data_IF_100240181072
#
_entry.id   IF_100240181072
#
_cell.length_a   1.000
_cell.length_b   1.000
_cell.length_c   1.000
_cell.angle_alpha   90.00
_cell.angle_beta   90.00
_cell.angle_gamma   90.00
#
_symmetry.space_group_name_H-M   'P 1'
#
loop_
_entity.id
_entity.type
_entity.pdbx_description
1 polymer ?
#
# COMPACT_ATOMS: atom_id res chain seq x y z
N UNK A 1 -30.70 1.29 -15.77
CA UNK A 1 -30.27 2.98 -16.23
C UNK A 1 -28.99 3.06 -17.35
N UNK A 2 -29.15 3.30 -18.57
CA UNK A 2 -28.37 3.14 -19.29
C UNK A 2 -27.11 4.73 -18.49
N UNK A 3 -25.38 4.68 -18.45
CA UNK A 3 -24.58 4.83 -17.79
C UNK A 3 -24.67 6.00 -18.62
N UNK A 4 -24.32 7.31 -17.68
CA UNK A 4 -24.18 8.36 -18.56
C UNK A 4 -22.79 8.58 -18.58
N UNK A 5 -22.45 8.46 -19.84
CA UNK A 5 -21.00 9.33 -20.19
C UNK A 5 -20.52 11.10 -20.17
N UNK A 6 -20.08 11.35 -19.60
CA UNK A 6 -19.57 12.97 -19.63
C UNK A 6 -17.71 12.81 -19.84
N UNK A 7 -17.12 13.20 -21.18
CA UNK A 7 -16.09 13.59 -21.67
C UNK A 7 -16.09 15.00 -20.69
N UNK A 8 -15.07 15.13 -20.08
CA UNK A 8 -14.84 16.01 -19.75
C UNK A 8 -13.96 16.72 -21.22
N UNK A 9 -14.44 17.33 -22.31
CA UNK A 9 -13.99 17.61 -23.28
C UNK A 9 -12.50 18.07 -22.95
N UNK A 10 -11.67 18.14 -23.64
CA UNK A 10 -10.54 19.13 -23.91
C UNK A 10 -10.53 18.82 -25.42
N UNK A 11 -11.32 20.11 -25.88
CA UNK A 11 -10.44 20.02 -27.69
C UNK A 11 -8.93 20.33 -27.86
N UNK A 12 -8.84 19.24 -29.18
CA UNK A 12 -7.87 19.79 -29.76
C UNK A 12 -6.95 19.17 -29.75
N UNK A 13 -5.47 19.77 -30.23
CA UNK A 13 -4.15 19.17 -30.44
C UNK A 13 -3.37 20.33 -29.01
N UNK A 14 -4.20 20.24 -28.43
CA UNK A 14 -3.41 21.54 -27.04
C UNK A 14 -3.31 20.59 -25.65
N UNK A 15 -3.99 18.90 -25.88
CA UNK A 15 -3.53 18.40 -25.02
C UNK A 15 -2.58 17.71 -23.67
N UNK A 16 -1.77 18.35 -24.19
CA UNK A 16 -0.48 18.84 -23.05
C UNK A 16 -0.80 19.87 -22.14
N UNK A 17 -1.30 20.63 -22.06
CA UNK A 17 -2.00 21.36 -21.23
C UNK A 17 -3.23 21.73 -20.99
N UNK A 18 -4.05 20.60 -20.57
CA UNK A 18 -4.96 20.36 -20.62
C UNK A 18 -6.03 21.32 -19.21
N UNK A 19 -6.83 21.82 -18.63
CA UNK A 19 -7.03 22.33 -17.70
C UNK A 19 -7.54 20.64 -16.77
N UNK A 20 -7.74 19.28 -16.88
CA UNK A 20 -7.85 18.29 -16.22
C UNK A 20 -6.28 17.70 -15.83
N UNK A 21 -4.71 18.43 -17.00
CA UNK A 21 -3.81 17.73 -16.49
C UNK A 21 -3.51 18.59 -15.14
N UNK A 22 -3.27 19.86 -15.30
CA UNK A 22 -3.45 20.82 -14.19
C UNK A 22 -4.50 20.71 -12.83
N UNK A 23 -5.51 20.15 -12.65
CA UNK A 23 -5.83 19.93 -11.67
C UNK A 23 -5.76 18.69 -11.33
N UNK A 24 -5.16 17.65 -12.26
CA UNK A 24 -4.75 16.05 -11.45
C UNK A 24 -3.18 16.44 -11.00
N UNK A 25 -2.91 17.37 -11.41
CA UNK A 25 -0.92 17.94 -10.79
C UNK A 25 -0.81 18.91 -9.95
N UNK A 26 -2.18 19.87 -9.82
CA UNK A 26 -2.54 19.77 -7.95
C UNK A 26 -3.03 19.53 -7.25
N UNK A 27 -4.15 18.49 -7.47
CA UNK A 27 -4.73 18.07 -6.47
C UNK A 27 -5.13 16.92 -7.33
N UNK A 28 -4.23 15.88 -6.98
CA UNK A 28 -4.57 14.38 -7.25
C UNK A 28 -6.41 13.60 -6.82
N UNK A 29 -6.12 13.80 -5.97
CA UNK A 29 -7.06 13.06 -5.22
C UNK A 29 -8.54 13.92 -4.84
N UNK A 30 -8.61 15.43 -5.10
CA UNK A 30 -9.53 16.42 -5.71
C UNK A 30 -10.45 16.00 -7.05
N UNK A 31 -8.87 15.82 -7.44
CA UNK A 31 -9.36 15.07 -9.29
C UNK A 31 -10.06 13.64 -9.48
N UNK A 32 -9.62 12.93 -8.68
CA UNK A 32 -10.24 11.74 -8.70
C UNK A 32 -11.82 11.55 -7.63
N UNK A 33 -11.95 12.30 -6.59
CA UNK A 33 -13.09 12.44 -6.59
C UNK A 33 -13.74 13.03 -7.20
N UNK A 34 -13.65 14.05 -7.83
CA UNK A 34 -14.75 14.72 -8.34
C UNK A 34 -14.77 13.81 -9.84
N UNK A 35 -13.80 12.86 -10.24
CA UNK A 35 -14.69 12.19 -11.45
C UNK A 35 -15.57 11.15 -10.87
N UNK A 36 -15.43 10.82 -9.84
CA UNK A 36 -16.71 10.02 -9.32
C UNK A 36 -17.57 10.43 -8.92
N UNK A 37 -17.29 11.41 -8.97
CA UNK A 37 -18.90 12.74 -8.34
C UNK A 37 -19.29 12.73 -9.78
N UNK A 38 -18.79 13.07 -11.02
CA UNK A 38 -19.12 13.53 -12.07
C UNK A 38 -20.41 12.26 -13.03
N UNK A 39 -19.55 11.19 -12.82
CA UNK A 39 -20.15 10.02 -13.71
C UNK A 39 -19.48 8.74 -13.45
N UNK A 40 -20.16 7.54 -13.28
CA UNK A 40 -19.32 6.28 -13.68
C UNK A 40 -18.37 6.06 -14.22
N UNK A 41 -18.10 6.31 -15.25
CA UNK A 41 -16.76 6.65 -16.23
C UNK A 41 -17.20 7.72 -16.67
N UNK A 42 -15.26 8.65 -16.82
CA UNK A 42 -14.79 9.51 -16.48
C UNK A 42 -13.79 9.22 -17.78
N UNK A 43 -14.03 9.92 -18.93
CA UNK A 43 -12.77 10.25 -19.77
C UNK A 43 -12.00 11.07 -19.86
N UNK A 44 -10.73 11.05 -19.56
CA UNK A 44 -9.95 12.24 -19.40
C UNK A 44 -8.57 12.21 -20.61
N UNK A 45 -7.88 13.57 -20.47
CA UNK A 45 -6.32 13.42 -21.21
C UNK A 45 -5.49 13.82 -20.20
N UNK A 46 -4.52 12.76 -19.74
CA UNK A 46 -3.68 13.51 -18.70
C UNK A 46 -2.24 13.71 -19.38
N UNK A 47 -1.73 14.73 -19.99
CA UNK A 47 -0.73 15.11 -20.46
C UNK A 47 -0.88 13.75 -22.54
N UNK A 48 0.00 13.21 -22.50
CA UNK A 48 -0.40 11.97 -23.26
C UNK A 48 -0.90 10.36 -23.09
N UNK A 49 -1.67 10.30 -22.07
CA UNK A 49 -2.40 9.53 -21.39
C UNK A 49 -3.87 9.86 -21.54
N UNK A 50 -4.74 8.52 -22.30
CA UNK A 50 -5.55 8.70 -22.40
C UNK A 50 -6.19 8.03 -21.06
N UNK A 51 -7.22 8.36 -20.37
CA UNK A 51 -7.69 7.74 -19.33
C UNK A 51 -9.05 7.18 -18.95
N UNK A 52 -9.84 6.37 -18.76
CA UNK A 52 -10.67 6.44 -18.24
C UNK A 52 -10.97 5.86 -16.83
N UNK A 53 -11.65 6.93 -15.97
CA UNK A 53 -11.88 6.87 -14.25
C UNK A 53 -12.94 6.52 -14.28
N UNK A 54 -12.56 5.30 -13.47
CA UNK A 54 -14.47 4.03 -13.48
C UNK A 54 -14.76 4.03 -11.52
N UNK A 55 -15.55 4.60 -11.63
CA UNK A 55 -16.43 4.71 -10.09
C UNK A 55 -17.26 3.89 -9.52
N UNK A 56 -17.68 2.65 -10.47
CA UNK A 56 -18.66 2.30 -10.71
C UNK A 56 -18.09 0.48 -10.01
N UNK A 57 -18.37 -0.14 -8.87
CA UNK A 57 -18.32 -1.40 -8.71
C UNK A 57 -18.00 -2.78 -9.56
N UNK A 58 -19.24 -2.42 -10.00
CA UNK A 58 -19.39 -4.01 -11.36
C UNK A 58 -18.87 -3.22 -12.42
N UNK A 59 -18.13 -1.79 -13.00
CA UNK A 59 -17.37 -2.02 -14.04
C UNK A 59 -16.07 -2.35 -13.25
N UNK A 60 -15.71 -1.90 -12.41
CA UNK A 60 -14.74 -2.63 -11.68
C UNK A 60 -14.56 -3.64 -11.58
N UNK A 61 -15.14 -4.68 -11.09
CA UNK A 61 -15.43 -6.37 -11.22
C UNK A 61 -15.02 -6.39 -13.15
N UNK A 62 -15.85 -5.51 -13.71
CA UNK A 62 -14.97 -6.52 -15.57
C UNK A 62 -13.72 -6.10 -15.62
N UNK A 63 -12.96 -4.81 -15.27
CA UNK A 63 -11.98 -4.65 -15.12
C UNK A 63 -10.54 -5.49 -14.26
N UNK A 64 -11.13 -6.16 -13.81
CA UNK A 64 -10.37 -6.68 -12.28
C UNK A 64 -10.66 -7.79 -11.57
N UNK A 65 -11.58 -8.67 -12.50
CA UNK A 65 -11.88 -10.20 -12.26
C UNK A 65 -12.14 -10.69 -13.96
N UNK A 66 -13.33 -10.09 -14.53
CA UNK A 66 -14.14 -10.83 -15.48
C UNK A 66 -13.40 -10.72 -17.32
N UNK A 67 -13.00 -9.63 -17.00
CA UNK A 67 -11.74 -9.28 -18.77
C UNK A 67 -10.65 -9.11 -18.09
N UNK A 68 -9.83 -9.61 -17.11
CA UNK A 68 -8.55 -9.08 -16.48
C UNK A 68 -7.73 -9.74 -17.52
N UNK A 69 -7.99 -10.31 -18.61
CA UNK A 69 -7.28 -11.09 -19.38
C UNK A 69 -6.95 -9.82 -20.75
N UNK A 70 -8.00 -8.58 -20.47
CA UNK A 70 -7.72 -7.85 -21.84
C UNK A 70 -6.52 -6.38 -21.16
N UNK A 71 -6.44 -6.51 -20.15
CA UNK A 71 -5.10 -5.64 -19.36
C UNK A 71 -4.41 -6.10 -18.37
N UNK A 72 -3.82 -5.22 -18.39
CA UNK A 72 -1.98 -5.37 -18.14
C UNK A 72 -1.60 -4.46 -16.68
N UNK A 73 -0.50 -4.35 -16.27
CA UNK A 73 0.03 -3.29 -15.01
C UNK A 73 0.97 -2.55 -15.77
N UNK A 74 0.88 -2.62 -17.33
CA UNK A 74 1.97 -1.43 -18.25
C UNK A 74 1.99 -0.22 -18.34
N UNK A 75 0.54 0.23 -17.72
CA UNK A 75 0.91 1.85 -16.90
C UNK A 75 1.84 2.14 -15.65
N UNK A 76 1.95 1.12 -14.58
CA UNK A 76 2.59 0.92 -13.54
C UNK A 76 4.04 0.78 -14.57
N UNK A 77 4.29 0.10 -15.14
CA UNK A 77 5.70 -0.86 -15.60
C UNK A 77 6.17 1.07 -16.66
N UNK A 78 5.81 1.51 -16.88
CA UNK A 78 5.66 3.02 -17.82
C UNK A 78 6.21 4.14 -16.70
N UNK A 79 6.06 4.01 -15.59
CA UNK A 79 5.95 5.54 -14.36
C UNK A 79 7.53 4.82 -13.56
N UNK A 80 7.34 3.63 -13.34
CA UNK A 80 8.06 2.77 -12.03
C UNK A 80 9.11 3.14 -12.76
N UNK A 81 10.54 3.04 -11.98
CA UNK A 81 12.11 2.61 -12.19
C UNK A 81 12.29 1.57 -12.92
N UNK A 82 13.03 1.00 -14.00
CA UNK A 82 13.27 -0.32 -14.54
C UNK A 82 14.15 -1.39 -13.59
N UNK A 83 14.39 -0.95 -12.24
CA UNK A 83 14.74 -1.04 -11.30
C UNK A 83 13.85 -2.52 -10.54
N UNK A 84 12.86 -2.12 -10.55
CA UNK A 84 11.47 -3.18 -10.34
C UNK A 84 10.59 -4.03 -11.33
N UNK A 85 11.02 -3.59 -12.68
CA UNK A 85 10.55 -4.72 -13.93
C UNK A 85 10.72 -5.67 -13.77
N UNK A 86 11.26 -6.60 -13.46
CA UNK A 86 11.34 -8.09 -13.26
C UNK A 86 10.38 -8.63 -11.83
N UNK A 87 9.59 -7.66 -11.04
CA UNK A 87 9.45 -8.20 -9.36
C UNK A 87 7.80 -8.07 -9.72
N UNK A 88 7.05 -9.10 -8.74
CA UNK A 88 5.66 -9.70 -9.00
C UNK A 88 5.21 -8.34 -8.46
N UNK A 89 5.81 -6.96 -7.89
CA UNK A 89 4.67 -5.92 -8.34
C UNK A 89 4.05 -5.67 -9.96
N UNK A 90 5.18 -5.33 -10.97
CA UNK A 90 5.28 -4.97 -12.28
C UNK A 90 4.85 -6.36 -13.26
N UNK A 91 5.16 -7.41 -12.47
CA UNK A 91 5.00 -8.80 -13.77
C UNK A 91 3.74 -9.09 -14.00
N UNK A 92 3.54 -9.27 -15.38
CA UNK A 92 2.35 -9.49 -15.96
C UNK A 92 2.08 -11.25 -16.73
N UNK A 93 1.02 -11.66 -16.77
CA UNK A 93 0.39 -12.86 -17.48
C UNK A 93 1.46 -13.93 -16.77
N UNK A 94 2.59 -14.81 -17.24
CA UNK A 94 3.08 -15.82 -16.31
C UNK A 94 4.02 -15.92 -15.44
N UNK A 95 4.58 -14.88 -15.82
CA UNK A 95 5.83 -14.76 -14.44
C UNK A 95 5.14 -13.97 -13.56
N UNK A 96 4.17 -13.16 -13.60
CA UNK A 96 3.67 -13.29 -12.55
C UNK A 96 2.87 -14.45 -11.65
N UNK A 97 2.30 -15.38 -12.61
CA UNK A 97 1.47 -16.20 -12.14
C UNK A 97 2.69 -16.74 -11.16
N UNK A 98 4.03 -17.08 -12.15
CA UNK A 98 4.87 -18.07 -10.95
C UNK A 98 5.64 -17.85 -9.73
N UNK A 99 5.86 -16.29 -9.95
CA UNK A 99 6.44 -15.51 -8.71
C UNK A 99 5.48 -16.07 -7.93
N UNK A 100 4.18 -15.21 -7.92
CA UNK A 100 2.99 -15.39 -6.94
C UNK A 100 2.93 -16.94 -6.04
N UNK A 101 3.23 -17.94 -7.07
CA UNK A 101 2.84 -19.51 -6.51
C UNK A 101 4.44 -19.53 -5.41
N UNK A 102 5.96 -18.65 -5.74
CA UNK A 102 6.94 -19.27 -5.00
C UNK A 102 6.63 -18.51 -3.56
N UNK A 103 5.91 -17.16 -3.79
CA UNK A 103 5.88 -16.27 -2.67
C UNK A 103 4.75 -16.67 -1.52
N UNK A 104 3.98 -17.20 -2.59
CA UNK A 104 2.55 -17.33 -1.34
C UNK A 104 2.68 -18.07 0.41
N UNK A 105 3.62 -19.31 0.28
CA UNK A 105 3.77 -20.05 1.17
C UNK A 105 4.17 -19.21 2.30
N UNK A 106 5.38 -18.58 2.02
CA UNK A 106 5.95 -17.20 3.17
C UNK A 106 4.60 -16.15 3.85
N UNK A 107 3.46 -16.34 3.18
CA UNK A 107 1.76 -15.87 3.93
C UNK A 107 1.11 -16.40 4.60
N UNK A 108 1.50 -18.22 4.18
CA UNK A 108 0.46 -18.89 5.28
C UNK A 108 0.11 -18.64 6.62
N UNK A 109 -1.00 -19.00 7.16
CA UNK A 109 -0.95 -18.90 8.34
C UNK A 109 -0.09 -19.16 9.50
N UNK A 110 0.26 -20.41 9.29
CA UNK A 110 1.92 -21.59 9.85
C UNK A 110 3.21 -20.47 10.41
N UNK A 111 3.07 -19.60 9.02
CA UNK A 111 3.56 -18.80 8.87
C UNK A 111 3.98 -17.06 9.87
N UNK A 112 2.59 -16.86 9.85
CA UNK A 112 2.23 -15.84 10.26
C UNK A 112 2.23 -15.74 11.88
N UNK A 113 1.89 -17.04 12.37
CA UNK A 113 2.57 -17.60 13.73
C UNK A 113 3.29 -17.45 14.30
N UNK A 114 4.37 -17.67 13.62
CA UNK A 114 6.35 -17.45 14.05
C UNK A 114 6.28 -15.53 13.58
N UNK A 115 5.71 -14.72 12.83
CA UNK A 115 5.99 -13.80 12.78
C UNK A 115 5.68 -13.08 13.89
N UNK A 116 4.32 -12.86 14.86
CA UNK A 116 3.96 -12.37 14.85
C UNK A 116 4.82 -12.12 16.28
N UNK A 117 5.27 -13.27 17.09
CA UNK A 117 6.49 -12.78 18.20
C UNK A 117 7.07 -11.89 17.75
N UNK A 118 7.74 -11.66 16.55
CA UNK A 118 8.92 -10.76 16.00
C UNK A 118 8.26 -9.21 15.69
N UNK A 119 6.96 -9.39 15.24
CA UNK A 119 5.76 -8.09 15.69
C UNK A 119 6.10 -6.99 16.29
N UNK A 120 6.00 -8.07 17.74
CA UNK A 120 5.59 -7.83 18.74
C UNK A 120 6.98 -7.30 19.64
N UNK A 121 8.49 -7.82 19.35
CA UNK A 121 9.24 -7.54 20.02
C UNK A 121 9.75 -6.43 19.10
N UNK A 122 9.56 -6.00 17.90
CA UNK A 122 10.09 -5.06 17.07
C UNK A 122 8.99 -3.86 17.68
N UNK A 123 8.01 -4.02 18.25
CA UNK A 123 7.15 -2.55 18.20
C UNK A 123 7.14 -2.22 19.79
N UNK A 124 7.34 -3.42 20.94
CA UNK A 124 7.89 -2.95 22.19
C UNK A 124 9.92 -2.63 21.91
N UNK A 125 10.46 -2.70 21.11
CA UNK A 125 11.80 -2.01 20.94
C UNK A 125 11.59 -0.95 20.30
N UNK A 126 10.50 -0.37 19.10
CA UNK A 126 10.74 0.74 18.79
C UNK A 126 9.64 2.00 20.03
N UNK A 127 9.36 1.43 20.88
CA UNK A 127 8.81 3.11 21.79
C UNK A 127 9.85 2.87 22.64
N UNK A 128 10.87 1.94 23.35
CA UNK A 128 11.79 1.76 24.36
C UNK A 128 12.21 3.25 24.74
N UNK A 129 12.40 3.91 23.77
CA UNK A 129 13.06 5.25 23.34
C UNK A 129 12.18 6.64 24.03
N UNK A 130 11.06 6.12 23.51
CA UNK A 130 9.77 7.19 23.96
C UNK A 130 9.61 7.80 24.82
N UNK A 131 9.63 9.50 25.02
CA UNK A 131 9.73 9.43 26.43
C UNK A 131 8.22 10.27 26.48
N UNK A 132 7.31 10.72 27.79
CA UNK A 132 6.04 10.63 27.75
C UNK A 132 6.52 13.03 27.85
N UNK A 133 5.31 13.57 27.15
CA UNK A 133 5.72 14.93 26.32
C UNK A 133 6.51 15.02 25.46
N UNK A 134 7.45 14.17 24.81
CA UNK A 134 8.23 14.10 23.59
C UNK A 134 7.47 14.57 22.27
N UNK A 135 7.44 15.22 21.44
CA UNK A 135 7.31 15.70 20.37
C UNK A 135 7.90 14.85 19.15
N UNK A 136 7.09 14.19 18.30
CA UNK A 136 7.86 12.75 17.32
C UNK A 136 7.21 13.24 16.12
N UNK A 137 8.02 12.91 14.91
CA UNK A 137 7.25 12.49 13.76
C UNK A 137 6.57 10.97 13.54
N UNK A 138 5.92 10.83 13.94
CA UNK A 138 5.54 8.96 14.05
C UNK A 138 5.36 8.76 12.68
N UNK A 139 5.01 9.22 11.68
CA UNK A 139 5.36 8.66 10.08
C UNK A 139 6.88 8.01 10.02
N UNK A 140 7.45 8.72 10.60
CA UNK A 140 9.08 8.29 10.78
C UNK A 140 9.43 7.19 11.46
N UNK A 141 8.67 7.39 13.03
CA UNK A 141 8.68 5.95 13.39
C UNK A 141 8.39 4.92 13.06
N UNK A 142 7.24 5.12 12.12
CA UNK A 142 6.11 3.59 11.32
C UNK A 142 7.16 3.12 10.17
N UNK A 143 7.69 4.24 10.07
CA UNK A 143 8.19 3.64 8.98
C UNK A 143 9.55 3.15 9.44
N UNK A 144 10.19 3.33 9.95
CA UNK A 144 11.64 2.47 10.85
C UNK A 144 10.59 0.75 11.42
N UNK A 145 9.39 0.71 12.27
CA UNK A 145 9.34 -0.08 12.37
C UNK A 145 8.74 -0.76 11.66
N UNK A 146 8.32 -0.25 10.91
CA UNK A 146 7.35 -2.00 9.58
C UNK A 146 8.68 -2.16 8.54
N UNK A 147 9.40 -1.54 8.48
CA UNK A 147 11.26 -1.35 7.81
C UNK A 147 12.14 -3.27 8.59
N UNK A 148 11.70 -3.08 10.06
CA UNK A 148 12.49 -3.73 10.61
C UNK A 148 11.55 -4.79 10.97
N UNK A 149 10.37 -4.96 10.86
CA UNK A 149 9.92 -6.40 11.05
C UNK A 149 9.84 -6.83 9.78
N UNK A 150 9.36 -5.94 8.66
CA UNK A 150 9.68 -6.81 7.31
C UNK A 150 10.97 -7.55 7.31
N UNK A 151 12.26 -6.54 7.51
CA UNK A 151 13.32 -7.06 7.17
C UNK A 151 13.64 -8.22 8.15
N UNK A 152 13.18 -8.24 9.30
CA UNK A 152 13.81 -9.73 10.48
C UNK A 152 12.38 -10.84 9.97
N UNK A 153 11.40 -10.81 9.81
CA UNK A 153 10.38 -11.47 9.91
C UNK A 153 10.88 -12.49 8.33
N UNK A 154 10.86 -11.53 7.20
CA UNK A 154 10.87 -12.14 6.20
C UNK A 154 12.31 -12.49 5.66
N UNK A 155 13.29 -11.49 5.53
CA UNK A 155 14.43 -12.50 5.26
C UNK A 155 15.71 -12.44 6.74
N UNK A 156 15.18 -12.46 7.77
CA UNK A 156 16.43 -12.89 8.75
C UNK A 156 17.37 -11.69 9.30
N UNK A 157 16.89 -10.85 8.84
CA UNK A 157 18.10 -9.35 9.16
C UNK A 157 17.96 -8.74 10.31
N UNK A 158 19.16 -8.41 10.62
CA UNK A 158 18.60 -7.16 11.67
C UNK A 158 19.63 -6.16 10.83
N UNK A 159 18.41 -5.18 10.18
CA UNK A 159 18.73 -4.35 9.50
C UNK A 159 19.38 -2.58 9.75
N UNK A 160 18.83 -2.60 11.42
CA UNK A 160 19.39 -1.39 12.18
C UNK A 160 20.58 -0.63 11.66
N UNK A 161 21.77 -1.41 10.48
CA UNK A 161 22.65 -0.27 9.85
C UNK A 161 22.18 0.14 8.56
N UNK A 162 21.12 -0.85 7.91
CA UNK A 162 20.86 -0.04 6.41
C UNK A 162 19.26 0.86 6.27
N UNK A 163 18.65 1.74 7.67
CA UNK A 163 17.51 1.75 7.55
C UNK A 163 17.76 3.15 6.92
N UNK A 164 18.90 3.86 6.94
CA UNK A 164 19.36 5.20 6.52
C UNK A 164 19.62 5.19 5.09
N UNK A 165 20.12 4.11 4.58
CA UNK A 165 20.02 3.47 2.98
C UNK A 165 18.65 3.36 2.58
N UNK A 166 18.05 2.76 2.99
CA UNK A 166 16.63 2.19 2.82
C UNK A 166 15.81 3.64 2.93
N UNK A 167 16.19 4.49 3.62
CA UNK A 167 15.17 6.12 3.59
C UNK A 167 15.84 6.65 2.57
N UNK A 168 17.07 7.16 1.90
CA UNK A 168 17.62 7.78 0.88
C UNK A 168 17.10 6.83 -0.14
N UNK A 169 16.90 5.78 -0.62
CA UNK A 169 16.69 4.74 -1.63
C UNK A 169 15.25 5.33 -2.14
N UNK A 170 13.72 5.43 -0.93
CA UNK A 170 12.96 5.27 -0.73
C UNK A 170 12.21 7.36 -1.70
N UNK A 171 13.66 8.05 -0.48
CA UNK A 171 12.63 9.32 -1.59
C UNK A 171 13.53 9.24 -2.75
N UNK A 172 14.79 9.01 -3.03
CA UNK A 172 15.10 9.11 -4.59
C UNK A 172 13.48 8.38 -5.38
N UNK A 173 13.60 6.98 -5.13
CA UNK A 173 12.46 6.73 -5.64
C UNK A 173 11.00 7.17 -5.73
N UNK A 174 10.44 7.78 -4.62
CA UNK A 174 9.41 8.77 -4.76
C UNK A 174 9.60 10.49 -5.56
N UNK A 175 10.76 10.91 -5.44
CA UNK A 175 11.21 12.11 -6.25
C UNK A 175 11.49 11.70 -7.90
N UNK A 176 11.33 10.42 -8.40
CA UNK A 176 11.78 10.21 -9.33
C UNK A 176 10.12 9.80 -9.59
N UNK A 177 9.20 8.92 -9.42
CA UNK A 177 7.89 8.58 -9.78
C UNK A 177 7.38 9.75 -9.58
N UNK A 178 7.14 10.47 -8.78
CA UNK A 178 6.47 11.70 -8.91
C UNK A 178 7.05 13.18 -10.37
N UNK A 179 7.92 12.71 -10.36
CA UNK A 179 8.54 13.90 -11.28
C UNK A 179 7.68 13.09 -12.61
N UNK A 180 8.05 11.66 -12.81
CA UNK A 180 7.37 10.91 -13.82
C UNK A 180 5.87 11.10 -14.00
N UNK A 181 4.98 11.10 -13.21
CA UNK A 181 3.60 11.41 -12.99
C UNK A 181 3.18 13.10 -13.20
N UNK A 182 3.90 13.97 -12.89
CA UNK A 182 3.82 15.06 -13.06
C UNK A 182 4.60 15.51 -14.25
N UNK A 183 4.88 14.58 -15.32
CA UNK A 183 5.92 15.06 -16.63
C UNK A 183 4.54 15.04 -17.87
N UNK A 184 4.09 15.67 -18.17
CA UNK A 184 3.10 15.88 -19.50
C UNK A 184 3.91 14.96 -20.89
N UNK A 185 4.90 14.37 -21.03
CA UNK A 185 5.60 13.51 -21.89
C UNK A 185 5.85 12.34 -21.32
N UNK A 186 6.07 11.39 -22.14
CA UNK A 186 5.96 9.90 -21.60
C UNK A 186 7.80 10.12 -22.29
N UNK A 187 8.65 9.87 -21.33
CA UNK A 187 9.83 9.47 -21.53
C UNK A 187 10.13 7.68 -21.03
N UNK A 188 10.12 6.98 -22.16
CA UNK A 188 10.25 5.37 -21.39
C UNK A 188 11.46 5.17 -20.83
N UNK A 189 12.67 6.51 -20.79
CA UNK A 189 13.99 5.60 -20.34
C UNK A 189 14.21 7.34 -19.15
N UNK A 190 14.50 7.35 -17.53
CA UNK A 190 15.02 8.38 -17.01
C UNK A 190 15.91 9.57 -17.84
N UNK A 191 15.53 10.42 -18.41
CA UNK A 191 16.81 11.21 -18.43
C UNK A 191 17.72 11.55 -17.61
N UNK A 192 19.25 11.11 -17.64
CA UNK A 192 20.25 11.41 -16.80
C UNK A 192 19.63 12.92 -16.44
N UNK A 193 19.48 12.51 -14.68
CA UNK A 193 19.56 13.59 -14.42
C UNK A 193 20.61 13.16 -13.05
N UNK A 194 20.18 14.23 -11.99
CA UNK A 194 20.65 14.31 -10.37
C UNK A 194 19.50 13.63 -9.81
N UNK A 195 18.25 13.27 -9.94
CA UNK A 195 17.64 12.64 -9.12
C UNK A 195 17.89 11.00 -9.85
N UNK A 196 17.64 10.85 -10.89
CA UNK A 196 18.12 9.61 -11.33
C UNK A 196 19.61 9.05 -10.87
N UNK A 197 20.52 9.97 -11.18
CA UNK A 197 21.52 9.22 -10.29
C UNK A 197 22.22 9.11 -8.69
N UNK A 198 20.93 9.81 -8.14
CA UNK A 198 20.47 9.13 -6.95
C UNK A 198 20.34 8.12 -6.54
N UNK A 199 19.08 8.01 -7.17
CA UNK A 199 18.04 6.71 -7.05
C UNK A 199 19.41 5.80 -7.61
N UNK A 200 19.88 5.38 -8.49
CA UNK A 200 21.01 4.44 -8.75
C UNK A 200 22.16 4.31 -7.71
N UNK A 201 22.72 5.06 -7.54
CA UNK A 201 23.30 4.99 -6.46
C UNK A 201 22.55 4.43 -5.02
N UNK A 202 21.74 4.41 -4.45
CA UNK A 202 21.00 4.34 -3.30
C UNK A 202 20.72 2.81 -3.78
N UNK A 203 20.24 2.31 -4.50
CA UNK A 203 20.19 1.18 -5.24
C UNK A 203 21.15 0.28 -5.40
N UNK A 204 22.07 0.37 -5.94
CA UNK A 204 23.55 -0.38 -5.53
C UNK A 204 23.95 -0.73 -4.35
N UNK A 205 23.80 0.02 -2.77
CA UNK A 205 23.97 0.10 -1.75
C UNK A 205 22.98 -1.32 -1.43
N UNK A 206 21.47 -1.09 -1.84
CA UNK A 206 20.89 -2.26 -1.29
C UNK A 206 21.16 -3.64 -2.12
N UNK A 207 21.44 -3.37 -3.26
CA UNK A 207 21.90 -4.56 -4.34
C UNK A 207 22.80 -5.05 -3.37
N UNK A 208 24.02 -4.72 -2.91
CA UNK A 208 24.99 -5.04 -2.32
C UNK A 208 24.69 -5.64 -0.91
N UNK A 209 23.81 -5.31 -0.32
CA UNK A 209 23.18 -5.98 0.73
C UNK A 209 21.92 -7.38 0.64
N UNK A 210 21.41 -6.99 -0.29
CA UNK A 210 20.67 -8.30 -0.96
C UNK A 210 21.27 -9.51 -1.68
N UNK A 211 22.42 -9.08 -2.75
CA UNK A 211 23.45 -9.82 -3.22
C UNK A 211 23.99 -10.95 -1.67
N UNK A 212 24.19 -10.30 -0.86
CA UNK A 212 25.41 -10.36 -0.04
C UNK A 212 24.55 -11.38 1.11
N UNK A 213 23.05 -11.25 1.26
CA UNK A 213 22.18 -12.11 2.02
C UNK A 213 21.65 -13.47 0.78
N UNK A 214 21.75 -12.89 -0.16
CA UNK A 214 21.46 -14.64 -1.34
C UNK A 214 22.52 -15.35 -1.12
N UNK A 215 23.91 -14.79 -1.17
CA UNK A 215 24.68 -15.42 -1.03
C UNK A 215 24.92 -16.73 0.29
N UNK A 216 24.73 -15.68 1.26
CA UNK A 216 24.84 -16.39 2.91
C UNK A 216 23.61 -17.30 2.94
N UNK A 217 22.39 -17.32 2.26
CA UNK A 217 21.14 -18.11 2.30
C UNK A 217 21.62 -19.45 1.57
N UNK A 218 22.25 -19.21 0.11
CA UNK A 218 22.55 -20.19 -0.84
C UNK A 218 24.09 -21.18 -0.13
N UNK A 219 23.90 -20.39 1.11
CA UNK A 219 25.39 -21.43 1.92
C UNK A 219 24.54 -22.22 3.25
N UNK A 220 23.62 -21.28 3.72
CA UNK A 220 22.93 -21.51 5.02
C UNK A 220 22.07 -21.06 5.73
N UNK A 221 20.91 -21.87 4.73
CA UNK A 221 19.35 -21.73 4.85
C UNK A 221 19.04 -21.46 5.86
N UNK A 222 17.81 -20.77 5.99
CA UNK A 222 17.47 -20.42 7.38
C UNK A 222 15.52 -20.38 7.13
N UNK A 223 14.96 -20.26 8.35
CA UNK A 223 13.39 -20.63 8.39
C UNK A 223 13.13 -18.73 8.05
N UNK A 224 13.12 -18.33 6.97
CA UNK A 224 12.96 -17.08 6.18
C UNK A 224 12.42 -17.00 4.50
N UNK A 225 12.02 -15.60 4.11
CA UNK A 225 11.37 -16.44 2.70
C UNK A 225 12.69 -16.46 1.61
N UNK A 226 13.43 -15.48 2.26
CA UNK A 226 14.62 -15.16 1.15
C UNK A 226 14.94 -17.38 0.85
N UNK A 227 15.39 -17.78 2.17
CA UNK A 227 15.40 -19.15 2.00
C UNK A 227 15.05 -20.09 0.98
N UNK A 228 13.68 -19.36 1.21
CA UNK A 228 12.82 -20.46 0.37
C UNK A 228 12.42 -19.69 -0.57
N UNK A 229 12.77 -18.96 -1.37
CA UNK A 229 13.16 -18.13 -2.93
C UNK A 229 14.14 -18.86 -2.99
N UNK A 230 15.59 -19.05 -2.24
CA UNK A 230 16.62 -19.59 -2.75
C UNK A 230 16.47 -20.67 -3.11
N UNK A 231 15.98 -21.68 -2.52
CA UNK A 231 15.62 -23.20 -2.95
C UNK A 231 14.38 -23.60 -3.35
N UNK A 232 13.69 -22.52 -3.92
CA UNK A 232 12.63 -22.94 -4.55
C UNK A 232 12.93 -23.25 -6.06
N UNK A 233 12.10 -24.06 -7.13
CA UNK A 233 12.51 -24.29 -8.29
C UNK A 233 10.95 -24.50 -9.26
N UNK A 234 11.12 -24.27 -10.52
CA UNK A 234 9.48 -24.02 -11.32
C UNK A 234 9.25 -25.80 -11.23
N UNK A 235 8.69 -25.58 -12.43
CA UNK A 235 8.10 -26.95 -12.78
C UNK A 235 8.93 -27.98 -13.41
N UNK A 236 9.84 -27.40 -13.79
CA UNK A 236 11.16 -27.99 -14.92
C UNK A 236 12.08 -28.00 -13.60
N UNK A 237 11.91 -27.92 -12.60
CA UNK A 237 13.18 -28.13 -11.51
C UNK A 237 14.10 -26.62 -11.70
N UNK A 238 14.09 -26.10 -12.29
CA UNK A 238 14.93 -24.92 -12.68
C UNK A 238 14.76 -23.86 -11.06
N UNK A 239 16.11 -24.14 -11.12
CA UNK A 239 16.09 -22.42 -9.61
C UNK A 239 16.00 -21.50 -9.91
N UNK A 240 15.43 -20.61 -8.76
CA UNK A 240 15.24 -19.15 -9.05
C UNK A 240 16.86 -18.90 -9.49
N UNK A 241 17.51 -17.53 -10.41
CA UNK A 241 18.36 -17.07 -10.56
C UNK A 241 18.57 -16.15 -9.10
N UNK A 242 19.80 -15.44 -8.63
CA UNK A 242 20.23 -14.88 -7.60
C UNK A 242 19.19 -13.31 -7.95
N UNK A 243 19.18 -12.96 -9.35
CA UNK A 243 18.46 -11.92 -9.60
C UNK A 243 16.96 -11.52 -9.82
N UNK A 244 16.54 -13.00 -9.54
CA UNK A 244 14.94 -13.43 -9.38
C UNK A 244 14.73 -13.07 -8.18
N UNK A 245 15.48 -13.79 -7.22
CA UNK A 245 15.14 -14.13 -5.81
C UNK A 245 15.35 -12.53 -5.77
N UNK A 246 16.56 -11.89 -5.80
CA UNK A 246 16.41 -10.32 -5.38
C UNK A 246 15.35 -9.22 -5.55
N UNK A 247 15.28 -9.76 -7.21
CA UNK A 247 13.33 -8.99 -7.77
C UNK A 247 12.59 -8.74 -6.93
N UNK A 248 11.99 -10.63 -6.16
CA UNK A 248 11.03 -10.74 -5.57
C UNK A 248 11.41 -10.63 -3.94
N UNK A 249 12.67 -10.47 -3.17
CA UNK A 249 13.12 -9.98 -2.02
C UNK A 249 12.76 -8.25 -1.98
N UNK A 250 13.24 -7.44 -2.84
CA UNK A 250 12.87 -5.82 -2.82
C UNK A 250 11.59 -5.46 -3.30
N UNK A 251 11.15 -6.40 -4.30
CA UNK A 251 9.33 -6.07 -4.28
C UNK A 251 8.46 -6.43 -2.83
N UNK A 252 8.69 -6.71 -2.14
CA UNK A 252 8.32 -7.55 -0.53
C UNK A 252 8.98 -6.34 0.08
N UNK A 253 9.88 -6.32 0.32
CA UNK A 253 10.39 -5.24 1.12
C UNK A 253 10.06 -3.42 1.10
N UNK A 254 9.53 -3.14 -0.45
CA UNK A 254 9.27 -2.08 -0.89
C UNK A 254 7.64 -2.09 -0.24
N UNK A 255 6.95 -3.40 -1.08
CA UNK A 255 5.71 -2.94 -0.60
C UNK A 255 5.09 -3.48 0.83
N UNK A 256 5.68 -4.00 1.49
CA UNK A 256 5.58 -4.53 2.78
C UNK A 256 5.39 -3.56 4.01
N UNK A 257 6.96 -2.54 3.99
CA UNK A 257 7.05 -1.60 4.80
C UNK A 257 6.55 0.08 4.60
N UNK A 258 6.35 0.18 3.65
CA UNK A 258 5.90 1.72 3.01
C UNK A 258 4.53 1.17 3.40
N UNK A 259 3.76 0.15 2.84
CA UNK A 259 2.02 0.58 2.85
C UNK A 259 1.46 0.43 4.12
N UNK A 260 2.43 -0.59 4.72
CA UNK A 260 2.04 -0.58 6.26
C UNK A 260 2.30 0.25 7.49
N UNK A 261 3.49 1.30 6.74
CA UNK A 261 3.59 2.52 8.37
C UNK A 261 2.52 3.21 7.31
N UNK A 262 1.99 3.89 6.08
CA UNK A 262 1.02 4.77 5.76
C UNK A 262 -0.07 4.05 6.56
N UNK A 263 -0.80 3.04 6.54
CA UNK A 263 -2.04 2.29 7.29
C UNK A 263 -1.89 2.88 8.92
N UNK A 264 -0.66 2.57 9.86
CA UNK A 264 -0.52 2.65 10.82
C UNK A 264 -0.32 3.98 11.25
N UNK A 265 0.18 4.92 9.76
CA UNK A 265 -0.30 6.64 10.61
C UNK A 265 -1.42 7.31 10.65
N UNK A 266 -2.03 6.90 9.45
CA UNK A 266 -3.30 7.64 9.22
C UNK A 266 -3.79 6.55 10.53
N UNK A 267 -3.99 5.60 11.22
CA UNK A 267 -4.54 5.08 12.01
C UNK A 267 -4.25 6.00 13.31
N UNK A 268 -3.13 6.36 13.65
CA UNK A 268 -3.00 7.24 14.99
C UNK A 268 -3.46 8.55 14.64
N UNK A 269 -3.29 9.20 13.57
CA UNK A 269 -4.10 10.45 13.00
C UNK A 269 -5.70 10.64 12.91
N UNK A 270 -5.84 9.83 12.73
CA UNK A 270 -7.59 9.68 13.11
C UNK A 270 -8.25 9.33 14.56
N UNK A 271 -7.31 8.30 15.19
CA UNK A 271 -7.78 8.07 16.41
C UNK A 271 -7.10 9.36 17.31
N UNK A 272 -6.02 10.56 17.09
CA UNK A 272 -5.82 11.17 17.84
C UNK A 272 -6.94 12.54 18.24
N UNK A 273 -7.59 12.25 19.22
CA UNK A 273 -8.46 13.16 19.96
C UNK A 273 -9.34 12.38 20.18
N UNK A 274 -9.71 11.30 19.89
CA UNK A 274 -10.97 10.15 19.90
C UNK A 274 -10.84 9.77 21.21
N UNK A 275 -11.08 10.18 22.34
CA UNK A 275 -11.33 9.49 23.19
C UNK A 275 -12.49 8.10 23.66
N UNK A 276 -13.10 8.71 22.48
CA UNK A 276 -14.59 8.08 22.91
C UNK A 276 -14.06 6.48 22.12
N UNK A 277 -13.49 6.38 21.13
CA UNK A 277 -12.60 5.46 20.04
C UNK A 277 -11.59 4.59 20.85
N UNK A 278 -10.79 5.26 21.58
CA UNK A 278 -9.96 5.21 22.47
C UNK A 278 -10.62 4.36 23.38
N UNK A 279 -11.45 4.38 23.71
CA UNK A 279 -11.72 3.85 25.81
C UNK A 279 -12.04 2.48 24.89
N UNK A 280 -12.99 2.26 23.69
CA UNK A 280 -13.46 0.79 23.37
C UNK A 280 -12.29 0.14 22.85
N UNK A 281 -11.27 0.49 21.97
CA UNK A 281 -9.96 -0.59 21.60
C UNK A 281 -9.16 -0.54 23.15
N UNK A 282 -9.30 0.23 24.23
CA UNK A 282 -8.57 -0.34 25.17
C UNK A 282 -8.95 -0.64 26.29
N UNK A 283 -10.54 -1.17 26.31
CA UNK A 283 -11.46 -1.94 26.75
C UNK A 283 -11.22 -3.35 26.35
N UNK A 284 -11.78 -3.70 25.02
CA UNK A 284 -10.89 -4.55 23.98
C UNK A 284 -9.95 -5.42 24.50
N UNK A 285 -8.79 -4.57 24.19
CA UNK A 285 -7.40 -5.01 24.96
C UNK A 285 -7.05 -5.59 25.84
N UNK A 286 -7.70 -4.93 26.76
CA UNK A 286 -7.76 -4.94 28.30
C UNK A 286 -8.70 -6.50 28.54
N UNK A 287 -9.24 -6.79 27.66
CA UNK A 287 -10.63 -8.28 27.64
C UNK A 287 -9.63 -8.86 27.10
N UNK A 288 -8.95 -8.90 26.21
CA UNK A 288 -8.21 -10.00 25.45
C UNK A 288 -6.96 -10.62 25.96
N UNK A 289 -6.56 -10.10 27.24
CA UNK A 289 -5.40 -10.52 28.29
C UNK A 289 -4.59 -11.49 27.74
N UNK A 290 -3.62 -10.69 26.33
CA UNK A 290 -2.00 -10.97 26.04
C UNK A 290 -2.00 -11.41 24.42
N UNK A 291 -0.52 -10.39 24.27
CA UNK A 291 -0.16 -10.98 22.84
C UNK A 291 0.15 -12.33 23.08
N UNK A 292 0.17 -12.93 23.97
CA UNK A 292 0.60 -14.57 23.90
C UNK A 292 -0.66 -15.45 23.18
N UNK A 293 -1.78 -15.36 22.93
CA UNK A 293 -2.44 -15.73 21.71
C UNK A 293 -1.88 -15.95 20.22
N UNK A 294 -1.94 -17.00 19.71
CA UNK A 294 -1.55 -17.19 18.50
C UNK A 294 -2.16 -16.58 17.40
N UNK A 295 -1.40 -15.80 16.32
CA UNK A 295 -1.63 -14.74 15.92
C UNK A 295 -3.09 -14.51 15.18
N UNK A 296 -3.66 -15.45 14.46
CA UNK A 296 -5.04 -16.07 14.04
C UNK A 296 -5.55 -15.18 15.29
N UNK A 297 -5.99 -15.93 16.54
CA UNK A 297 -6.42 -16.24 17.24
C UNK A 297 -6.46 -14.52 17.91
N UNK A 298 -5.50 -13.74 18.07
CA UNK A 298 -5.44 -12.31 18.40
C UNK A 298 -6.30 -11.79 17.08
N UNK A 299 -6.32 -11.82 15.69
CA UNK A 299 -6.82 -11.01 15.14
C UNK A 299 -8.76 -11.44 15.22
N UNK A 300 -9.13 -12.78 15.75
CA UNK A 300 -10.46 -12.78 15.83
C UNK A 300 -11.00 -12.49 17.42
N UNK A 301 -9.82 -12.22 18.07
CA UNK A 301 -10.10 -11.67 19.49
C UNK A 301 -10.01 -10.21 19.49
N UNK A 302 -9.93 -9.31 18.53
CA UNK A 302 -9.59 -8.07 18.17
C UNK A 302 -10.42 -7.30 17.28
N UNK A 303 -11.91 -7.66 17.36
CA UNK A 303 -12.75 -7.49 16.26
C UNK A 303 -12.93 -5.73 15.81
N UNK A 304 -13.00 -4.94 17.39
CA UNK A 304 -13.35 -3.50 16.98
C UNK A 304 -11.77 -2.70 16.11
N UNK A 305 -10.65 -3.58 17.28
CA UNK A 305 -9.42 -3.00 16.45
C UNK A 305 -9.11 -3.44 14.40
N UNK A 306 -9.91 -4.55 14.61
CA UNK A 306 -10.33 -4.78 12.88
C UNK A 306 -10.72 -3.23 12.64
N UNK A 307 -12.03 -2.83 12.86
CA UNK A 307 -13.30 -2.51 12.44
C UNK A 307 -12.18 -0.82 12.18
N UNK A 308 -11.32 -0.49 13.55
CA UNK A 308 -10.39 0.62 13.30
C UNK A 308 -9.73 0.89 12.05
N UNK A 309 -9.12 -0.21 12.34
CA UNK A 309 -7.52 -0.07 11.34
C UNK A 309 -8.98 -0.55 9.56
N UNK A 310 -9.91 -1.14 9.46
CA UNK A 310 -10.89 -0.96 8.10
C UNK A 310 -11.13 0.43 8.00
N UNK A 311 -11.48 1.24 8.83
CA UNK A 311 -11.94 2.03 8.71
C UNK A 311 -10.64 3.44 8.13
N UNK A 312 -9.74 2.66 8.78
CA UNK A 312 -8.52 4.20 8.37
C UNK A 312 -7.81 3.40 6.98
N UNK A 313 -8.28 2.22 6.24
CA UNK A 313 -7.98 2.11 5.38
C UNK A 313 -9.22 1.88 4.28
N UNK A 314 -10.35 2.63 4.78
CA UNK A 314 -11.45 3.55 3.64
C UNK A 314 -10.82 4.88 3.27
N UNK A 315 -11.15 5.23 4.87
CA UNK A 315 -10.61 6.97 4.89
C UNK A 315 -9.14 7.14 3.90
N UNK A 316 -8.12 6.74 4.32
CA UNK A 316 -6.65 6.90 3.69
C UNK A 316 -5.93 5.57 3.19
N UNK A 317 -6.62 4.87 2.33
CA UNK A 317 -5.81 3.46 1.26
C UNK A 317 -4.70 4.09 1.13
N UNK A 318 -3.49 3.42 1.48
CA UNK A 318 -2.13 3.22 0.83
C UNK A 318 -2.08 3.57 -0.57
N UNK A 319 -2.82 2.55 -1.38
CA UNK A 319 -3.07 2.17 -2.23
C UNK A 319 -4.28 3.03 -2.73
N UNK A 320 -4.00 4.27 -3.90
CA UNK A 320 -5.37 5.05 -3.55
C UNK A 320 -5.87 5.01 -5.04
N UNK A 321 -5.19 4.36 -5.92
CA UNK A 321 -5.27 4.40 -7.41
C UNK A 321 -4.88 2.90 -7.86
N UNK A 322 -5.79 2.53 -8.19
CA UNK A 322 -4.90 1.04 -9.39
C UNK A 322 -5.08 1.32 -10.80
N UNK A 323 -3.76 1.39 -11.56
CA UNK A 323 -3.72 1.59 -13.10
C UNK A 323 -4.07 0.16 -14.02
N UNK A 324 -4.61 0.01 -15.02
CA UNK A 324 -4.87 -0.69 -15.84
C UNK A 324 -4.38 -0.12 -17.41
N UNK A 325 -4.00 -1.09 -17.93
CA UNK A 325 -4.02 -0.54 -19.69
C UNK A 325 -4.45 -1.94 -20.12
N UNK A 326 -5.46 -1.43 -21.43
CA UNK A 326 -5.96 -2.43 -22.34
C UNK A 326 -4.72 -2.56 -23.31
N UNK A 327 -4.89 -4.23 -23.42
CA UNK A 327 -3.79 -4.64 -24.31
C UNK A 327 -4.37 -4.97 -26.15
N UNK A 328 -5.65 -4.71 -25.78
CA UNK A 328 -6.70 -5.14 -27.04
C UNK A 328 -7.81 -3.87 -27.13
N UNK A 329 -8.21 -3.64 -28.07
CA UNK A 329 -9.63 -3.21 -28.35
C UNK A 329 -10.72 -4.21 -27.53
N UNK A 330 -11.45 -3.05 -26.62
CA UNK A 330 -12.43 -4.29 -25.23
C UNK A 330 -13.45 -3.22 -25.40
N UNK A 331 -14.05 -3.96 -24.03
CA UNK A 331 -15.03 -3.01 -23.90
C UNK A 331 -15.58 -3.00 -22.25
N UNK A 332 -15.54 -2.14 -21.16
CA UNK A 332 -16.23 -2.06 -19.86
C UNK A 332 -17.53 -1.39 -19.91
N UNK A 333 -18.41 -2.08 -19.23
CA UNK A 333 -20.09 -2.16 -19.77
C UNK A 333 -20.48 -1.64 -20.85
N UNK A 334 -20.75 -0.44 -21.32
CA UNK A 334 -21.34 0.08 -22.57
C UNK A 334 -20.49 0.97 -23.42
N UNK A 335 -19.11 0.66 -22.49
CA UNK A 335 -17.87 1.50 -22.86
C UNK A 335 -17.07 0.82 -23.63
N UNK A 336 -16.59 2.01 -25.12
CA UNK A 336 -15.54 1.04 -25.67
C UNK A 336 -13.98 1.45 -25.19
N UNK A 337 -13.38 0.43 -24.98
CA UNK A 337 -12.00 0.92 -24.61
C UNK A 337 -11.01 0.61 -25.53
N UNK A 338 -9.88 1.37 -26.29
CA UNK A 338 -9.29 1.00 -27.08
C UNK A 338 -7.85 0.47 -26.82
N UNK A 339 -7.48 -0.28 -27.30
CA UNK A 339 -5.63 -1.00 -27.17
C UNK A 339 -5.14 -0.13 -27.10
N UNK A 340 -4.32 0.62 -25.49
CA UNK A 340 -3.25 1.31 -25.01
C UNK A 340 -3.69 2.09 -24.06
N UNK A 341 -5.55 2.07 -24.30
CA UNK A 341 -6.39 3.60 -22.98
C UNK A 341 -5.86 2.51 -21.81
N UNK A 342 -5.58 3.51 -21.14
CA UNK A 342 -5.29 3.65 -19.10
C UNK A 342 -6.81 3.24 -18.45
N UNK A 343 -7.20 2.45 -18.03
CA UNK A 343 -8.12 2.55 -16.90
C UNK A 343 -7.97 2.76 -15.24
N UNK A 344 -8.11 3.55 -14.66
CA UNK A 344 -8.22 3.62 -13.27
C UNK A 344 -8.91 3.26 -12.57
N UNK A 345 -9.40 3.06 -11.20
CA UNK A 345 -9.60 2.78 -10.16
C UNK A 345 -9.41 3.35 -9.13
N UNK A 346 -10.04 3.57 -8.42
CA UNK A 346 -9.66 4.89 -7.17
C UNK A 346 -10.37 4.04 -5.99
N UNK A 347 -9.59 3.79 -5.24
CA UNK A 347 -10.14 3.90 -3.90
C UNK A 347 -10.59 4.71 -2.83
N UNK A 348 -9.51 5.68 -3.28
CA UNK A 348 -9.63 7.28 -2.31
C UNK A 348 -10.89 7.67 -2.75
N UNK A 349 -11.29 7.21 -3.62
CA UNK A 349 -12.76 7.65 -4.62
C UNK A 349 -13.84 7.22 -3.94
N UNK A 350 -13.97 5.65 -4.45
CA UNK A 350 -14.92 5.12 -4.12
C UNK A 350 -15.43 4.28 -2.94
N UNK A 351 -14.23 4.21 -2.14
CA UNK A 351 -14.53 4.22 -0.62
C UNK A 351 -14.74 5.05 -0.08
N UNK A 352 -15.37 6.60 -0.33
CA UNK A 352 -16.02 7.65 -0.35
C UNK A 352 -17.11 8.04 -1.00
N UNK A 353 -17.87 7.06 -1.63
CA UNK A 353 -18.58 7.45 -2.56
C UNK A 353 -20.13 6.92 -1.64
N UNK A 354 -20.99 8.42 -1.22
CA UNK A 354 -22.16 8.07 -0.57
C UNK A 354 -23.05 7.20 -1.36
N UNK A 355 -23.11 6.91 -2.20
CA UNK A 355 -24.03 6.07 -2.88
C UNK A 355 -23.37 4.69 -2.22
N UNK A 356 -22.76 4.15 -1.36
CA UNK A 356 -22.49 3.07 -0.73
C UNK A 356 -22.21 3.25 1.01
N UNK A 357 -21.52 4.69 1.03
CA UNK A 357 -21.12 4.97 2.48
C UNK A 357 -21.66 5.93 3.11
N UNK A 358 -22.60 5.42 4.19
CA UNK A 358 -23.40 6.68 4.96
C UNK A 358 -22.14 7.82 5.49
N UNK A 359 -22.64 9.18 5.62
CA UNK A 359 -21.61 9.74 6.08
C UNK A 359 -19.71 9.51 5.83
N UNK A 360 -19.71 9.51 4.35
CA UNK A 360 -18.10 9.10 3.77
C UNK A 360 -17.21 9.69 4.65
N UNK A 361 -16.94 10.84 4.86
CA UNK A 361 -15.89 11.43 5.32
C UNK A 361 -15.43 11.42 6.64
N UNK A 362 -16.71 10.62 7.56
CA UNK A 362 -16.68 10.55 9.21
C UNK A 362 -15.60 9.15 9.11
N UNK A 363 -14.61 9.53 10.12
CA UNK A 363 -14.30 8.46 10.44
C UNK A 363 -15.14 7.23 11.67
N UNK A 364 -15.56 6.81 11.63
CA UNK A 364 -16.72 5.98 12.14
C UNK A 364 -16.46 4.46 12.02
N UNK A 365 -15.85 3.39 13.04
CA UNK A 365 -15.56 2.23 13.04
C UNK A 365 -16.34 1.16 13.33
N UNK A 366 -17.71 1.89 14.26
CA UNK A 366 -19.07 1.10 14.53
C UNK A 366 -19.78 0.44 13.31
N UNK A 367 -19.45 1.72 11.84
CA UNK A 367 -19.97 0.82 10.68
C UNK A 367 -19.59 -0.74 10.20
N UNK A 368 -18.53 -0.68 10.31
CA UNK A 368 -17.89 -1.95 10.70
C UNK A 368 -18.70 -3.54 10.83
N UNK A 369 -19.42 -3.18 11.91
CA UNK A 369 -20.57 -4.58 12.94
C UNK A 369 -21.25 -4.99 11.64
N UNK A 370 -21.57 -6.19 12.40
CA UNK A 370 -22.30 -7.27 11.50
C UNK A 370 -21.87 -7.59 10.08
N UNK A 371 -20.39 -7.65 9.85
CA UNK A 371 -19.54 -8.05 8.69
C UNK A 371 -20.13 -6.99 7.33
N UNK A 372 -19.96 -5.89 7.53
CA UNK A 372 -20.61 -4.94 6.83
C UNK A 372 -19.52 -5.25 5.54
N UNK A 373 -18.43 -5.60 5.68
CA UNK A 373 -17.39 -6.00 4.39
C UNK A 373 -17.86 -6.70 3.44
N UNK A 374 -18.71 -8.04 4.14
CA UNK A 374 -18.98 -9.42 3.35
C UNK A 374 -20.21 -8.57 2.81
N UNK A 375 -21.10 -7.28 3.23
CA UNK A 375 -22.43 -7.29 2.48
C UNK A 375 -22.73 -6.50 1.45
N UNK A 376 -21.37 -5.50 1.37
CA UNK A 376 -20.70 -4.72 0.34
C UNK A 376 -20.59 -5.14 -0.89
N UNK A 377 -20.94 -4.66 -2.14
CA UNK A 377 -20.82 -4.54 -3.47
C UNK A 377 -19.28 -5.01 -3.76
N UNK A 378 -18.85 -6.37 -4.57
CA UNK A 378 -17.72 -6.16 -4.47
C UNK A 378 -16.68 -5.07 -5.74
N UNK A 379 -15.43 -4.64 -5.14
CA UNK A 379 -14.99 -3.36 -5.48
C UNK A 379 -15.60 -1.79 -4.78
N UNK A 380 -16.38 -2.11 -3.76
CA UNK A 380 -16.85 -0.63 -2.79
C UNK A 380 -15.94 -0.54 -1.81
N UNK A 381 -15.24 -1.60 -1.49
CA UNK A 381 -14.25 -1.58 -0.48
C UNK A 381 -12.95 -2.93 -0.88
N UNK A 382 -11.92 -1.96 -1.27
CA UNK A 382 -10.89 -2.87 -2.19
C UNK A 382 -9.25 -2.36 -1.81
N UNK A 383 -8.72 -2.05 -0.45
CA UNK A 383 -7.88 -1.21 0.32
C UNK A 383 -6.82 -2.39 -0.47
N UNK A 384 -6.50 -3.48 -0.45
CA UNK A 384 -5.34 -4.44 -0.79
C UNK A 384 -5.94 -5.30 -2.18
N UNK A 385 -6.68 -4.65 -2.91
CA UNK A 385 -7.04 -4.73 -4.75
C UNK A 385 -7.98 -5.69 -4.73
N UNK A 386 -8.27 -6.58 -5.49
CA UNK A 386 -9.26 -8.07 -5.53
C UNK A 386 -8.75 -8.68 -6.52
N UNK A 387 -9.54 -9.89 -6.53
CA UNK A 387 -9.37 -11.41 -7.51
C UNK A 387 -7.64 -11.72 -7.28
N UNK A 388 -7.26 -12.10 -8.47
CA UNK A 388 -6.39 -13.23 -8.67
C UNK A 388 -4.75 -12.23 -8.42
N UNK A 389 -5.25 -10.67 -8.44
CA UNK A 389 -4.00 -9.61 -8.22
C UNK A 389 -4.57 -9.08 -6.49
N UNK A 390 -4.57 -9.82 -6.09
CA UNK A 390 -5.01 -9.39 -4.79
C UNK A 390 -3.56 -9.70 -3.82
N UNK A 391 -3.43 -8.65 -2.91
CA UNK A 391 -1.87 -8.42 -2.07
C UNK A 391 -1.90 -9.77 -1.42
N UNK A 392 -0.75 -10.16 -1.87
CA UNK A 392 -0.50 -11.24 -0.86
C UNK A 392 0.19 -11.27 0.72
N UNK A 393 0.30 -10.16 0.94
CA UNK A 393 0.66 -9.67 2.49
C UNK A 393 -0.03 -8.92 2.88
N UNK A 394 -1.82 -9.22 2.41
CA UNK A 394 -2.75 -8.52 3.22
C UNK A 394 -2.98 -9.32 4.67
N UNK A 395 -2.77 -10.42 5.06
CA UNK A 395 -2.89 -10.74 6.09
C UNK A 395 -1.65 -10.47 7.21
N UNK A 396 -0.45 -10.33 6.56
CA UNK A 396 0.62 -10.33 7.24
C UNK A 396 0.44 -8.21 7.45
N UNK A 397 0.64 -7.72 6.84
CA UNK A 397 -0.07 -6.23 6.89
C UNK A 397 -1.38 -6.11 8.31
N UNK A 398 -2.38 -6.73 8.42
CA UNK A 398 -3.34 -6.91 9.15
C UNK A 398 -2.59 -7.19 10.58
N UNK A 399 -2.29 -8.07 10.53
CA UNK A 399 -1.38 -8.68 11.63
C UNK A 399 -0.49 -7.67 12.52
N UNK A 400 0.38 -7.10 11.75
CA UNK A 400 1.60 -6.16 11.98
C UNK A 400 0.48 -4.67 12.54
N UNK A 401 -0.01 -4.08 12.00
CA UNK A 401 -1.26 -3.16 12.28
C UNK A 401 -1.52 -3.28 13.46
N UNK A 402 -2.00 -4.37 13.63
CA UNK A 402 -3.17 -5.11 14.88
C UNK A 402 -2.11 -5.40 15.82
N UNK A 403 -1.00 -5.85 15.56
CA UNK A 403 0.12 -6.11 17.18
C UNK A 403 0.52 -4.36 17.30
N UNK A 404 0.56 -3.84 16.57
CA UNK A 404 1.89 -2.38 16.84
C UNK A 404 0.74 -1.57 17.31
N UNK A 405 -0.90 -1.36 17.35
CA UNK A 405 -1.75 -0.71 17.99
C UNK A 405 -1.78 -1.40 19.51
N UNK A 406 -2.02 -2.74 19.50
CA UNK A 406 -2.23 -3.73 20.95
C UNK A 406 -0.70 -3.45 22.06
N UNK A 407 0.38 -3.19 21.03
CA UNK A 407 1.60 -2.45 22.32
C UNK A 407 1.32 -1.53 21.94
N UNK A 408 1.40 -0.58 21.30
CA UNK A 408 1.31 0.97 21.67
C UNK A 408 0.18 1.68 22.25
N UNK A 409 -1.22 1.53 21.88
CA UNK A 409 -2.12 2.44 22.79
C UNK A 409 -1.91 2.18 23.88
N UNK A 410 -1.73 1.22 24.81
CA UNK A 410 -2.02 0.70 26.25
C UNK A 410 -0.81 1.57 26.69
N UNK A 411 -0.08 1.58 26.39
CA UNK A 411 1.50 2.25 27.02
C UNK A 411 1.49 3.70 26.95
N UNK A 412 0.67 4.60 25.33
CA UNK A 412 1.17 5.64 25.00
C UNK A 412 -0.16 6.11 24.79
N UNK A 413 -0.36 7.24 24.72
CA UNK A 413 -1.27 8.20 24.58
C UNK A 413 -0.56 9.51 23.09
N UNK A 414 -1.00 9.33 21.72
CA UNK A 414 -0.61 9.97 21.20
C UNK A 414 -1.68 11.08 20.48
N UNK A 415 -1.47 12.58 20.59
CA UNK A 415 -1.92 13.44 20.07
C UNK A 415 -1.54 14.51 19.28
N UNK A 416 -2.28 14.80 17.75
CA UNK A 416 -1.98 15.35 17.24
C UNK A 416 -1.84 16.75 17.64
N UNK A 417 -0.85 17.70 17.26
CA UNK A 417 -0.75 19.34 17.02
C UNK A 417 -2.31 19.51 16.62
N UNK A 418 -2.48 20.98 16.46
CA UNK A 418 -3.49 21.53 16.10
C UNK A 418 -3.54 21.54 14.32
N UNK A 419 -2.23 20.96 13.63
CA UNK A 419 -1.78 21.24 12.39
C UNK A 419 -2.68 20.08 11.54
N UNK A 420 -3.32 19.96 10.87
CA UNK A 420 -3.74 19.60 10.06
C UNK A 420 -2.87 18.83 9.00
N UNK A 421 -2.93 17.42 9.07
CA UNK A 421 -2.02 16.91 7.92
C UNK A 421 -2.55 16.41 7.01
N UNK A 422 -2.11 16.86 5.90
CA UNK A 422 -2.57 16.76 4.41
C UNK A 422 -2.17 15.70 4.03
N UNK A 423 -2.91 14.81 3.53
CA UNK A 423 -2.63 13.71 2.33
C UNK A 423 -1.46 14.16 1.17
N UNK A 424 -0.68 13.18 1.00
CA UNK A 424 0.65 13.31 -0.15
C UNK A 424 0.44 12.59 -1.01
N UNK A 425 -0.25 12.11 -2.48
CA UNK A 425 -0.41 11.27 -2.85
C UNK A 425 0.77 11.12 -3.76
N UNK A 426 2.22 9.63 -3.51
CA UNK A 426 2.62 9.50 -4.46
C UNK A 426 2.48 8.22 -4.90
N UNK A 427 3.36 7.01 -4.82
CA UNK A 427 3.45 5.53 -5.24
C UNK A 427 2.11 5.20 -3.94
N UNK A 428 2.61 5.57 -3.06
CA UNK A 428 1.14 5.36 -1.83
C UNK A 428 0.80 6.85 -0.82
N UNK A 429 -0.06 6.68 -0.78
CA UNK A 429 -0.86 7.87 0.30
C UNK A 429 -0.02 8.12 1.90
N UNK A 430 1.08 8.56 1.57
CA UNK A 430 1.88 9.36 2.85
C UNK A 430 1.19 10.67 3.56
N UNK A 431 1.60 10.78 4.53
CA UNK A 431 1.29 11.94 5.55
C UNK A 431 2.38 13.15 4.46
N UNK A 432 1.79 14.36 4.52
CA UNK A 432 2.42 15.57 3.88
C UNK A 432 3.04 15.71 4.62
N UNK A 433 4.43 16.01 4.61
CA UNK A 433 5.38 16.98 5.86
C UNK A 433 5.94 16.35 6.81
N UNK A 434 5.75 14.67 6.80
CA UNK A 434 5.65 14.16 8.04
C UNK A 434 4.10 13.78 8.85
N UNK A 435 4.12 13.11 9.71
CA UNK A 435 3.18 13.56 11.11
C UNK A 435 3.49 13.57 12.65
N UNK A 436 3.76 14.81 12.98
CA UNK A 436 4.13 15.49 13.92
C UNK A 436 2.79 15.45 15.28
N UNK A 437 3.44 14.17 16.20
CA UNK A 437 2.50 13.74 17.42
C UNK A 437 3.17 14.30 18.71
N UNK A 438 2.29 14.09 19.56
CA UNK A 438 2.85 14.70 20.82
C UNK A 438 2.60 12.70 21.52
N UNK A 439 3.63 12.24 22.21
CA UNK A 439 3.33 10.87 23.14
C UNK A 439 3.27 11.36 24.42
N UNK A 440 2.72 10.72 25.20
CA UNK A 440 2.52 10.84 26.63
C UNK A 440 2.44 9.11 27.01
N UNK A 441 2.94 9.23 28.29
CA UNK A 441 3.15 7.81 28.90
C UNK A 441 1.21 7.68 29.41
N UNK A 442 0.78 6.59 28.99
CA UNK A 442 -0.52 5.97 30.24
C UNK A 442 -0.10 5.71 31.27
N UNK A 443 -0.61 6.26 32.59
CA UNK A 443 -0.37 5.89 34.11
C UNK A 443 -1.17 4.03 33.63
N UNK A 444 -0.21 2.69 34.27
CA UNK A 444 -0.45 2.04 34.52
C UNK A 444 -1.96 1.62 35.04
N UNK A 445 -2.85 1.44 34.47
CA UNK A 445 -4.63 1.32 35.33
C UNK A 445 -4.16 0.03 36.25
N UNK A 446 -3.42 0.19 37.47
CA UNK A 446 -3.58 -1.27 38.46
C UNK A 446 -4.81 -1.70 39.12
#
# INVERSE_FOLDING_TARGET
MPVAIRTLEVGGRQALTSSAFREFQQDRLAFLKRCAETADVVHVRLGAEDVLVISRPELATEVMLTRRADFSKAYLTSIMPPLLAGSLLLADSDSWLHQRKLMLPAFHKERLDTYAAMMAEESERAITTWQSGQRRDLHSDMMRLTLQIVTRTLFGLDFSHGVEATERLIDALMDEVNSRIASPFRFRYPMPSLRTLRLYRAMRELDEIAYTAIRERRRHPQDDLMSMLVGATDEDGTPMTDREVRDACLAVFFAGHETTSCLLSWTWYVLAGREDIERKLLAELNGAATLSAPPAELIERLPYTQNVLNEALRLYPPAYAFGRRAMRDTRVGDHEVKAGQTVVLSPWAMHRDARFWEEPEKFNPDRWQNNLAARLPKFTFFPFSSGPRRCVGSSFAMLEATIAIATILPRFKLSSPPAVVEPAPSITLRPGGGMPMTVTRRETLN
#
